data_IF_548221545302
#
_entry.id   IF_548221545302
#
_cell.length_a   1.000
_cell.length_b   1.000
_cell.length_c   1.000
_cell.angle_alpha   90.00
_cell.angle_beta   90.00
_cell.angle_gamma   90.00
#
_symmetry.space_group_name_H-M   'P 1'
#
loop_
_entity.id
_entity.type
_entity.pdbx_description
1 polymer ?
#
# COMPACT_ATOMS: atom_id res chain seq x y z
N UNK A 1 -30.96 28.93 5.79
CA UNK A 1 -30.43 28.11 4.15
C UNK A 1 -29.81 26.87 4.92
N UNK A 2 -30.20 25.66 5.05
CA UNK A 2 -30.13 24.56 5.82
C UNK A 2 -29.56 23.07 5.20
N UNK A 3 -28.11 23.01 5.56
CA UNK A 3 -27.87 21.62 4.98
C UNK A 3 -26.97 21.28 6.27
N UNK A 4 -27.15 21.40 7.63
CA UNK A 4 -27.04 19.70 8.08
C UNK A 4 -26.25 18.68 7.78
N UNK A 5 -25.49 18.58 8.20
CA UNK A 5 -24.71 17.48 9.63
C UNK A 5 -25.41 16.41 8.66
N UNK A 6 -24.00 15.64 8.46
CA UNK A 6 -23.71 14.15 8.89
C UNK A 6 -22.33 13.98 8.89
N UNK A 7 -21.88 15.01 10.21
CA UNK A 7 -20.47 14.25 11.23
C UNK A 7 -20.94 12.73 10.98
N UNK A 8 -20.18 11.60 10.57
CA UNK A 8 -20.13 10.37 10.79
C UNK A 8 -19.10 10.24 12.26
N UNK A 9 -19.54 10.57 13.05
CA UNK A 9 -18.81 9.90 14.19
C UNK A 9 -18.50 8.68 14.13
N UNK A 10 -17.14 8.22 13.54
CA UNK A 10 -17.06 6.95 14.51
C UNK A 10 -16.30 7.00 15.36
N UNK A 11 -16.97 6.98 16.76
CA UNK A 11 -16.63 6.61 17.82
C UNK A 11 -15.81 5.68 18.36
N UNK A 12 -14.73 6.70 18.76
CA UNK A 12 -13.48 5.40 19.52
C UNK A 12 -14.52 4.38 20.42
N UNK A 13 -14.35 3.23 19.85
CA UNK A 13 -14.30 2.02 20.38
C UNK A 13 -13.10 1.48 20.34
N UNK A 14 -12.19 1.47 21.31
CA UNK A 14 -10.95 0.62 21.40
C UNK A 14 -11.16 -1.05 20.82
N UNK A 15 -11.21 -0.70 19.53
CA UNK A 15 -10.97 -2.10 18.82
C UNK A 15 -9.35 -1.88 18.60
N UNK A 16 -8.51 -2.18 18.59
CA UNK A 16 -7.51 -2.81 18.29
C UNK A 16 -7.92 -3.56 16.82
N UNK A 17 -7.72 -2.75 15.84
CA UNK A 17 -8.18 -3.31 15.01
C UNK A 17 -6.59 -3.63 14.33
N UNK A 18 -6.68 -5.45 14.65
CA UNK A 18 -5.39 -6.23 14.24
C UNK A 18 -5.84 -5.80 13.10
N UNK A 19 -5.14 -5.01 12.24
CA UNK A 19 -5.00 -5.04 10.54
C UNK A 19 -4.18 -6.75 10.90
N UNK A 20 -4.85 -7.32 10.36
CA UNK A 20 -4.38 -8.37 9.53
C UNK A 20 -3.89 -8.15 8.37
N UNK A 21 -3.38 -7.44 7.89
CA UNK A 21 -2.82 -6.85 6.84
C UNK A 21 -2.42 -8.25 5.85
N UNK A 22 -3.13 -7.78 4.87
CA UNK A 22 -3.21 -8.99 3.74
C UNK A 22 -1.95 -9.20 3.44
N UNK A 23 -1.52 -10.21 3.83
CA UNK A 23 0.17 -10.89 4.19
C UNK A 23 -0.02 -11.70 2.35
N UNK A 24 0.79 -11.41 1.91
CA UNK A 24 0.62 -12.31 0.50
C UNK A 24 1.23 -13.71 0.71
N UNK A 25 -0.62 -14.84 0.80
CA UNK A 25 -0.24 -15.72 0.70
C UNK A 25 0.24 -16.81 -0.71
N UNK A 26 1.05 -17.67 -0.29
CA UNK A 26 1.40 -18.36 -1.45
C UNK A 26 -0.06 -18.83 -1.91
N UNK A 27 -0.30 -19.14 -3.78
CA UNK A 27 -1.11 -19.42 -3.93
C UNK A 27 -1.50 -20.99 -3.95
N UNK A 28 -2.78 -21.21 -3.54
CA UNK A 28 -2.76 -22.90 -3.66
C UNK A 28 -2.31 -24.02 -4.53
N UNK A 29 -1.21 -24.38 -3.98
CA UNK A 29 -1.10 -25.67 -4.62
C UNK A 29 -1.81 -26.64 -4.36
N UNK A 30 -1.79 -27.88 -5.10
CA UNK A 30 -2.45 -29.30 -4.76
C UNK A 30 -2.22 -29.70 -2.86
N UNK A 31 -3.28 -29.47 -2.40
CA UNK A 31 -3.33 -29.26 -0.66
C UNK A 31 -1.93 -30.88 -0.02
N UNK A 32 -0.84 -30.58 0.05
CA UNK A 32 -0.12 -30.98 1.12
C UNK A 32 -0.38 -30.49 2.66
N UNK A 33 -0.90 -30.97 3.38
CA UNK A 33 -1.47 -30.78 5.36
C UNK A 33 0.08 -30.27 5.57
N UNK A 34 -0.07 -28.90 5.73
CA UNK A 34 1.03 -28.36 6.99
C UNK A 34 0.76 -27.95 8.10
N UNK A 35 1.07 -29.13 9.53
CA UNK A 35 1.18 -29.25 10.59
C UNK A 35 1.06 -27.83 11.60
N UNK A 36 -0.21 -27.73 12.28
CA UNK A 36 -0.41 -26.66 13.17
C UNK A 36 0.58 -26.16 14.05
N UNK A 37 1.12 -25.11 14.39
CA UNK A 37 1.63 -24.25 15.18
C UNK A 37 0.80 -23.89 16.17
N UNK A 38 1.58 -24.34 17.73
CA UNK A 38 0.73 -23.81 18.81
C UNK A 38 1.57 -22.85 18.80
N UNK A 39 0.36 -21.93 19.96
CA UNK A 39 0.75 -20.41 20.12
C UNK A 39 1.66 -20.25 21.96
N UNK A 40 2.81 -20.09 21.98
CA UNK A 40 3.12 -19.47 22.82
C UNK A 40 2.79 -17.93 23.29
N UNK A 41 1.93 -18.26 24.57
CA UNK A 41 1.51 -17.09 25.32
C UNK A 41 2.26 -17.16 26.59
N UNK A 42 2.74 -16.22 27.14
CA UNK A 42 3.25 -15.98 28.22
C UNK A 42 3.08 -14.29 28.75
N UNK A 43 2.35 -14.30 30.02
CA UNK A 43 1.95 -12.84 30.65
C UNK A 43 3.00 -12.43 30.93
N UNK A 44 3.49 -11.23 30.75
CA UNK A 44 4.04 -10.88 31.77
C UNK A 44 2.83 -9.50 32.54
N UNK A 45 3.10 -9.74 34.00
CA UNK A 45 2.31 -9.06 35.03
C UNK A 45 2.96 -8.03 35.51
N UNK A 46 2.58 -6.49 34.97
CA UNK A 46 3.24 -5.20 35.85
C UNK A 46 2.52 -4.72 36.77
N UNK A 47 2.66 -4.89 37.96
CA UNK A 47 1.46 -4.06 38.80
C UNK A 47 1.88 -2.42 38.64
N UNK A 48 1.19 -1.60 38.84
CA UNK A 48 0.39 -0.17 38.84
C UNK A 48 0.51 0.22 39.84
N UNK A 49 1.67 0.76 40.71
CA UNK A 49 1.49 1.53 42.12
C UNK A 49 1.09 3.02 42.31
N UNK A 50 -0.02 3.27 42.48
CA UNK A 50 -0.63 4.44 42.41
C UNK A 50 -0.06 5.42 43.50
N UNK A 51 0.56 6.52 44.00
CA UNK A 51 0.66 7.39 44.62
C UNK A 51 1.57 8.59 44.63
N UNK A 52 1.32 9.77 44.31
CA UNK A 52 1.79 11.21 44.68
C UNK A 52 1.26 12.28 44.17
N UNK A 53 0.49 13.04 44.91
CA UNK A 53 -0.18 14.64 44.72
C UNK A 53 1.54 15.38 45.17
N UNK A 54 1.49 16.63 44.48
CA UNK A 54 2.10 17.86 44.73
C UNK A 54 2.54 18.60 43.58
N UNK A 55 1.97 20.20 43.70
CA UNK A 55 2.03 21.24 43.02
C UNK A 55 3.26 21.59 42.79
N UNK A 56 3.12 22.55 41.77
CA UNK A 56 4.13 23.56 41.41
C UNK A 56 4.34 24.02 40.40
N UNK A 57 3.89 25.41 40.19
CA UNK A 57 4.16 26.53 38.80
C UNK A 57 5.11 27.09 38.89
N UNK A 58 5.94 26.90 37.69
CA UNK A 58 6.74 28.25 37.21
C UNK A 58 6.57 28.23 35.58
N UNK A 59 6.44 29.56 35.66
CA UNK A 59 6.43 29.76 34.02
C UNK A 59 8.11 30.13 33.34
N UNK A 60 8.31 29.51 32.17
CA UNK A 60 9.37 29.76 31.19
C UNK A 60 8.98 29.29 30.01
N UNK A 61 8.77 30.35 28.99
CA UNK A 61 8.48 30.18 27.93
C UNK A 61 9.84 29.57 26.74
N UNK A 62 9.45 28.66 26.28
CA UNK A 62 10.16 28.21 25.41
C UNK A 62 9.14 27.75 24.24
N UNK A 63 8.59 27.98 23.13
CA UNK A 63 7.50 27.62 22.43
C UNK A 63 8.60 25.91 21.56
N UNK A 64 7.87 25.20 22.40
CA UNK A 64 8.59 23.73 21.82
C UNK A 64 6.30 23.79 20.67
N UNK A 65 7.21 23.89 19.71
CA UNK A 65 6.15 23.07 18.70
C UNK A 65 5.91 21.32 19.12
N UNK A 66 4.94 21.08 19.90
CA UNK A 66 4.76 19.87 20.29
C UNK A 66 3.87 19.33 18.97
N UNK A 67 5.18 18.76 17.86
CA UNK A 67 4.89 17.49 17.17
C UNK A 67 6.05 16.83 17.40
N UNK A 68 5.28 15.61 17.17
CA UNK A 68 6.15 14.52 17.01
C UNK A 68 7.04 14.11 16.25
N UNK A 69 7.86 13.17 15.90
CA UNK A 69 8.85 12.91 14.66
C UNK A 69 7.93 12.68 13.78
N UNK A 70 7.59 13.53 12.89
CA UNK A 70 5.75 13.87 11.64
C UNK A 70 6.50 13.83 10.70
N UNK A 71 5.76 13.68 9.37
CA UNK A 71 6.13 13.85 8.08
C UNK A 71 6.96 14.83 7.81
N UNK A 72 7.74 14.72 6.91
CA UNK A 72 8.67 15.84 6.86
C UNK A 72 8.01 16.56 5.21
N UNK A 73 8.88 17.81 5.08
CA UNK A 73 8.30 18.86 4.24
C UNK A 73 8.57 17.58 2.43
N UNK A 74 8.15 17.73 1.87
CA UNK A 74 7.84 17.17 0.18
C UNK A 74 8.17 18.50 -1.14
N UNK A 75 8.96 18.10 -1.75
CA UNK A 75 8.84 18.56 -3.06
C UNK A 75 7.82 19.20 -3.58
N UNK A 76 7.65 20.17 -4.24
CA UNK A 76 6.64 20.81 -4.46
C UNK A 76 5.74 20.27 -5.21
N UNK A 77 4.65 19.89 -5.30
CA UNK A 77 3.84 19.29 -6.55
C UNK A 77 3.75 17.66 -5.55
N UNK A 78 4.39 17.37 -4.48
CA UNK A 78 3.88 15.85 -3.69
C UNK A 78 3.15 16.36 -2.74
N UNK A 79 2.09 15.19 -2.27
CA UNK A 79 0.98 15.04 -1.04
C UNK A 79 1.63 13.89 -0.42
N UNK A 80 0.95 13.54 1.01
CA UNK A 80 0.98 12.39 1.68
C UNK A 80 -0.37 11.79 1.73
N UNK A 81 -0.43 10.87 0.98
CA UNK A 81 -1.76 9.98 0.38
C UNK A 81 -3.13 10.42 1.38
N UNK A 82 -2.73 10.10 2.99
CA UNK A 82 -3.61 9.53 3.96
C UNK A 82 -3.85 11.13 4.70
N UNK A 83 -3.19 12.60 3.99
CA UNK A 83 -3.68 13.96 4.78
C UNK A 83 -5.12 14.02 3.37
N UNK A 84 -4.80 13.31 1.84
CA UNK A 84 -5.77 13.37 1.30
C UNK A 84 -7.25 13.15 1.79
N UNK A 85 -6.72 11.80 1.25
CA UNK A 85 -7.59 10.83 1.67
C UNK A 85 -7.71 9.57 3.27
N UNK A 86 -8.84 10.43 3.93
CA UNK A 86 -8.32 10.08 5.34
C UNK A 86 -9.04 8.61 5.95
N UNK A 87 -10.23 8.41 5.09
CA UNK A 87 -10.21 6.92 5.31
C UNK A 87 -9.57 6.04 4.40
N UNK A 88 -8.76 6.24 3.51
CA UNK A 88 -7.91 5.14 3.02
C UNK A 88 -7.16 4.14 3.86
N UNK A 89 -6.74 3.23 3.36
CA UNK A 89 -5.66 2.37 4.53
C UNK A 89 -4.24 2.48 3.46
N UNK A 90 -3.35 2.56 4.15
CA UNK A 90 -2.13 2.82 3.88
C UNK A 90 -1.49 1.23 4.23
N UNK A 91 -0.95 0.70 3.09
CA UNK A 91 -0.48 -0.54 3.29
C UNK A 91 0.85 -0.58 2.59
N UNK A 92 1.94 0.39 3.26
CA UNK A 92 3.49 0.58 2.48
C UNK A 92 4.30 -0.21 2.05
N UNK A 93 3.96 -1.27 1.32
CA UNK A 93 4.84 -2.50 1.47
C UNK A 93 6.09 -2.79 1.11
N UNK A 94 6.57 -2.16 0.76
CA UNK A 94 7.92 -1.24 0.26
C UNK A 94 8.70 -1.16 1.85
N UNK A 95 8.01 -0.46 2.40
CA UNK A 95 8.71 0.47 3.62
C UNK A 95 8.57 -1.51 5.25
N UNK A 96 8.02 -1.97 4.60
CA UNK A 96 8.02 -3.20 5.36
C UNK A 96 8.72 -4.30 4.51
N UNK A 97 8.54 -5.84 5.13
CA UNK A 97 8.93 -7.16 4.67
C UNK A 97 7.88 -7.77 3.82
N UNK A 98 6.57 -7.24 3.29
CA UNK A 98 5.56 -7.88 2.52
C UNK A 98 5.69 -7.46 1.60
N UNK A 99 6.64 -7.24 0.18
CA UNK A 99 7.03 -7.66 -0.64
C UNK A 99 7.66 -8.76 -1.35
N UNK A 100 7.99 -8.63 -2.21
CA UNK A 100 8.97 -9.60 -3.19
C UNK A 100 10.07 -9.77 -3.03
N UNK A 101 10.94 -8.79 -2.19
CA UNK A 101 12.20 -8.62 -1.78
C UNK A 101 12.39 -9.65 -0.75
N UNK A 102 11.35 -9.62 0.38
CA UNK A 102 11.45 -9.80 1.92
C UNK A 102 11.90 -9.10 2.68
N UNK A 103 12.37 -7.69 2.64
CA UNK A 103 12.72 -6.86 3.24
C UNK A 103 12.17 -5.03 2.78
N UNK A 104 12.62 -4.14 4.04
CA UNK A 104 12.35 -2.78 3.29
C UNK A 104 13.28 -2.30 2.27
N UNK A 105 12.63 -1.93 0.84
CA UNK A 105 13.43 -1.31 -0.03
C UNK A 105 14.10 0.09 0.48
N UNK A 106 15.02 0.53 -0.46
CA UNK A 106 16.04 1.48 -0.31
C UNK A 106 15.05 2.75 -0.53
N UNK A 107 15.12 3.66 -0.03
CA UNK A 107 14.18 5.20 -0.03
C UNK A 107 12.94 4.74 0.81
N UNK A 108 12.57 3.96 1.05
CA UNK A 108 11.44 3.85 1.94
C UNK A 108 11.59 3.90 3.36
N UNK A 109 11.57 4.96 4.06
CA UNK A 109 12.54 4.97 5.39
C UNK A 109 11.27 5.02 6.51
N UNK A 110 9.94 5.34 5.84
CA UNK A 110 8.91 5.17 7.19
C UNK A 110 7.32 4.80 5.74
N UNK A 111 6.40 3.51 6.99
CA UNK A 111 5.50 3.56 5.83
C UNK A 111 4.51 4.58 5.62
N UNK A 112 4.92 4.97 4.85
CA UNK A 112 3.88 6.44 4.12
C UNK A 112 3.82 5.97 2.82
N UNK A 113 2.77 6.73 2.36
CA UNK A 113 2.87 6.86 0.89
C UNK A 113 2.70 8.19 0.59
N UNK A 114 3.67 8.69 -0.61
CA UNK A 114 3.61 10.36 -1.09
C UNK A 114 3.52 9.76 -2.63
N UNK A 115 2.37 10.55 -3.29
CA UNK A 115 2.17 10.78 -4.49
C UNK A 115 2.04 12.41 -5.17
N UNK A 116 1.61 12.35 -6.40
CA UNK A 116 1.90 13.91 -6.90
C UNK A 116 0.47 14.23 -6.71
N UNK A 117 0.11 15.82 -6.35
CA UNK A 117 -0.99 16.64 -6.79
C UNK A 117 -2.21 15.97 -7.37
N UNK A 118 -2.27 15.89 -8.63
CA UNK A 118 -2.21 15.08 -9.47
C UNK A 118 -3.08 13.86 -9.62
N UNK A 119 -2.08 13.02 -8.92
CA UNK A 119 -2.48 11.36 -8.45
C UNK A 119 -3.50 11.83 -7.46
N UNK A 120 -3.21 12.54 -6.34
CA UNK A 120 -4.21 12.47 -5.17
C UNK A 120 -5.58 13.05 -5.57
N UNK A 121 -4.91 14.04 -6.48
CA UNK A 121 -6.77 14.66 -7.09
C UNK A 121 -7.62 13.35 -7.75
N UNK A 122 -6.75 12.14 -8.43
CA UNK A 122 -7.30 11.46 -9.36
C UNK A 122 -8.38 10.51 -8.10
N UNK A 123 -7.37 10.10 -7.17
CA UNK A 123 -8.07 9.18 -6.57
C UNK A 123 -8.69 9.72 -5.45
N UNK A 124 -8.65 10.94 -4.95
CA UNK A 124 -10.29 11.49 -4.05
C UNK A 124 -11.58 11.14 -5.44
N UNK A 125 -11.91 11.34 -6.28
CA UNK A 125 -12.33 11.11 -6.99
C UNK A 125 -12.86 9.15 -7.72
N UNK A 126 -11.55 8.84 -7.68
CA UNK A 126 -11.88 7.08 -7.31
C UNK A 126 -12.66 6.95 -5.81
N UNK A 127 -12.03 6.95 -4.87
CA UNK A 127 -12.17 7.44 -3.38
C UNK A 127 -14.13 7.07 -3.64
N UNK A 128 -14.40 8.60 -4.14
CA UNK A 128 -15.87 8.96 -3.94
C UNK A 128 -16.48 8.10 -4.79
N UNK A 129 -16.45 7.52 -5.87
CA UNK A 129 -17.13 6.66 -6.49
C UNK A 129 -17.05 5.05 -5.41
N UNK A 130 -15.96 4.55 -5.43
CA UNK A 130 -15.77 3.79 -4.36
C UNK A 130 -16.74 3.58 -2.99
N UNK A 131 -16.69 5.03 -2.49
CA UNK A 131 -17.60 4.73 -1.12
C UNK A 131 -18.94 4.30 -1.59
N UNK A 132 -19.54 5.17 -2.64
CA UNK A 132 -20.67 4.99 -2.98
C UNK A 132 -21.01 3.43 -3.21
N UNK A 133 -20.32 2.33 -3.18
CA UNK A 133 -20.43 1.27 -3.65
C UNK A 133 -19.95 -0.01 -2.08
N UNK A 134 -19.63 0.66 -1.26
CA UNK A 134 -19.17 0.58 -0.07
C UNK A 134 -17.89 -0.16 -0.02
N UNK A 135 -16.57 0.50 -0.61
CA UNK A 135 -15.68 -0.20 -0.84
C UNK A 135 -14.59 1.29 -0.39
N UNK A 136 -13.60 1.21 0.22
CA UNK A 136 -12.60 1.69 0.70
C UNK A 136 -11.38 1.47 0.04
N UNK A 137 -9.86 2.91 -0.65
CA UNK A 137 -8.48 2.35 -1.10
C UNK A 137 -7.97 1.68 0.10
N UNK A 138 -7.18 0.85 -0.15
CA UNK A 138 -6.07 0.44 0.05
C UNK A 138 -5.03 0.66 -1.00
N UNK A 139 -3.73 1.19 -0.19
CA UNK A 139 -3.01 2.03 -1.16
C UNK A 139 -1.34 1.14 -0.96
N UNK A 140 -0.70 0.81 -1.24
CA UNK A 140 0.57 -0.36 -1.13
C UNK A 140 2.04 0.62 -1.79
N UNK A 141 1.76 1.42 -3.04
CA UNK A 141 2.67 2.16 -3.36
C UNK A 141 1.84 3.46 -4.10
N UNK A 142 2.92 3.97 -4.20
CA UNK A 142 2.67 5.58 -5.25
C UNK A 142 4.22 5.89 -5.85
N UNK A 143 4.36 6.91 -4.82
CA UNK A 143 6.00 8.04 -5.55
C UNK A 143 6.70 6.88 -4.99
N UNK A 144 8.41 6.27 -6.33
CA UNK A 144 8.56 5.29 -5.63
C UNK A 144 10.08 6.31 -6.15
N UNK A 145 11.18 6.31 -5.46
CA UNK A 145 12.47 6.79 -5.30
C UNK A 145 13.21 5.84 -6.48
N UNK A 146 13.89 6.71 -7.08
CA UNK A 146 15.19 5.81 -7.89
C UNK A 146 15.78 4.60 -7.33
N UNK A 147 16.36 5.16 -6.30
CA UNK A 147 17.08 4.07 -5.68
C UNK A 147 16.58 2.80 -5.56
N UNK A 148 14.82 3.07 -5.42
CA UNK A 148 14.02 2.03 -4.94
C UNK A 148 13.98 1.02 -6.52
N UNK A 149 13.98 1.74 -7.45
CA UNK A 149 14.30 0.82 -8.44
C UNK A 149 15.59 0.36 -8.77
N UNK A 150 16.64 1.11 -8.47
CA UNK A 150 18.07 0.45 -8.63
C UNK A 150 18.09 -0.99 -7.63
N UNK A 151 17.76 -0.81 -6.34
CA UNK A 151 17.11 -2.00 -5.43
C UNK A 151 17.06 -3.09 -6.08
N UNK A 152 15.50 -2.72 -6.37
CA UNK A 152 15.01 -4.01 -7.26
C UNK A 152 15.53 -4.73 -8.58
N UNK A 153 16.89 -3.72 -9.23
CA UNK A 153 17.76 -4.52 -10.02
C UNK A 153 18.78 -5.01 -9.37
N UNK A 154 19.29 -4.48 -8.60
CA UNK A 154 20.19 -5.14 -7.63
C UNK A 154 19.55 -6.81 -7.19
N UNK A 155 18.46 -6.74 -6.40
CA UNK A 155 17.79 -8.02 -6.05
C UNK A 155 17.55 -8.76 -7.14
N UNK A 156 17.05 -8.34 -8.35
CA UNK A 156 17.03 -9.50 -9.23
C UNK A 156 17.90 -9.98 -9.83
N UNK A 157 19.46 -9.55 -9.87
CA UNK A 157 20.54 -9.97 -10.55
C UNK A 157 21.35 -11.14 -9.36
N UNK A 158 20.70 -11.07 -8.21
CA UNK A 158 21.05 -12.12 -6.48
C UNK A 158 20.01 -13.06 -6.97
N UNK A 159 20.39 -13.93 -7.85
CA UNK A 159 19.92 -15.16 -8.49
C UNK A 159 19.71 -16.43 -6.79
N UNK A 160 20.39 -16.15 -5.94
CA UNK A 160 20.34 -17.08 -5.00
C UNK A 160 19.25 -16.49 -3.62
N UNK A 161 19.14 -15.40 -3.72
CA UNK A 161 17.67 -14.67 -3.20
C UNK A 161 16.79 -15.15 -3.66
N UNK A 162 16.07 -16.38 -3.05
CA UNK A 162 14.73 -17.09 -3.05
C UNK A 162 13.94 -16.85 -2.22
N UNK A 163 13.88 -15.73 -1.22
CA UNK A 163 12.91 -16.03 -0.09
C UNK A 163 11.47 -15.62 -0.12
N UNK A 164 11.12 -14.91 -1.37
CA UNK A 164 9.93 -14.99 -1.49
C UNK A 164 9.53 -15.53 -2.91
N UNK A 165 10.21 -16.24 -3.13
CA UNK A 165 9.75 -17.08 -4.59
C UNK A 165 8.21 -17.67 -4.72
N UNK A 166 8.20 -18.47 -3.62
CA UNK A 166 6.62 -19.07 -3.41
C UNK A 166 5.57 -18.06 -3.21
N UNK A 167 5.81 -17.25 -2.70
CA UNK A 167 4.68 -15.85 -2.50
C UNK A 167 4.54 -15.14 -3.87
N UNK A 168 5.34 -14.75 -4.54
CA UNK A 168 5.52 -13.48 -5.36
C UNK A 168 5.78 -13.74 -6.69
N UNK A 169 6.79 -15.19 -6.85
CA UNK A 169 7.06 -15.49 -8.43
C UNK A 169 6.88 -17.23 -8.53
N UNK A 170 6.20 -18.18 -7.96
CA UNK A 170 6.07 -19.28 -7.70
C UNK A 170 6.69 -20.18 -9.40
N UNK A 171 5.97 -19.31 -10.42
CA UNK A 171 5.80 -20.33 -11.37
C UNK A 171 7.03 -19.43 -12.64
N UNK A 172 8.00 -18.62 -12.41
CA UNK A 172 8.57 -17.74 -12.88
C UNK A 172 10.08 -18.23 -12.42
N UNK A 173 11.51 -18.71 -13.01
CA UNK A 173 12.60 -18.30 -12.58
C UNK A 173 13.00 -17.32 -12.58
N UNK A 174 13.87 -16.89 -11.67
CA UNK A 174 14.29 -14.93 -10.99
C UNK A 174 15.22 -14.76 -12.53
N UNK A 175 15.57 -15.33 -13.25
CA UNK A 175 16.62 -15.14 -14.11
C UNK A 175 15.88 -14.67 -15.30
N UNK A 176 14.79 -14.85 -15.33
CA UNK A 176 13.50 -14.52 -16.41
C UNK A 176 12.90 -13.49 -16.15
N UNK A 177 12.50 -12.64 -15.27
CA UNK A 177 11.84 -11.49 -14.17
C UNK A 177 12.14 -10.49 -15.03
N UNK A 178 13.74 -9.86 -15.41
CA UNK A 178 13.87 -9.07 -15.98
C UNK A 178 13.24 -9.35 -18.08
N UNK A 179 13.66 -10.16 -18.34
CA UNK A 179 13.36 -10.75 -19.93
C UNK A 179 11.90 -10.62 -20.02
N UNK A 180 11.15 -11.01 -18.70
CA UNK A 180 9.61 -11.40 -19.17
C UNK A 180 8.63 -9.47 -18.52
N UNK A 181 9.97 -8.72 -18.64
CA UNK A 181 9.38 -7.29 -18.04
C UNK A 181 8.31 -6.93 -16.56
N UNK A 182 8.71 -8.18 -15.89
CA UNK A 182 8.04 -7.68 -14.35
C UNK A 182 8.77 -6.52 -13.63
N UNK A 183 10.37 -6.98 -13.49
CA UNK A 183 11.40 -5.71 -13.18
C UNK A 183 11.54 -4.65 -14.28
N UNK A 184 11.22 -3.28 -14.34
CA UNK A 184 11.92 -2.39 -15.31
C UNK A 184 12.53 -1.37 -14.66
N UNK A 185 13.67 -1.05 -15.53
CA UNK A 185 14.61 -0.11 -15.18
C UNK A 185 14.26 1.64 -14.74
N UNK A 186 12.97 1.36 -15.79
CA UNK A 186 12.04 3.25 -15.65
C UNK A 186 11.03 2.55 -15.33
N UNK A 187 10.25 3.13 -14.26
CA UNK A 187 8.98 3.01 -13.44
C UNK A 187 7.94 4.40 -13.66
N UNK A 188 6.82 4.32 -13.81
CA UNK A 188 5.74 5.50 -13.46
C UNK A 188 6.04 5.90 -12.19
N UNK A 189 6.05 5.06 -11.00
CA UNK A 189 6.15 5.57 -10.04
C UNK A 189 6.99 6.86 -9.36
N UNK A 190 8.07 6.47 -10.43
CA UNK A 190 9.36 7.45 -9.89
C UNK A 190 9.28 8.48 -10.30
N UNK A 191 8.62 9.12 -11.44
CA UNK A 191 7.32 10.25 -12.38
C UNK A 191 6.56 10.10 -11.59
N UNK A 192 6.05 9.98 -10.24
CA UNK A 192 4.94 10.73 -9.52
C UNK A 192 3.91 10.22 -10.23
N UNK A 193 3.50 9.35 -10.91
CA UNK A 193 2.33 9.62 -11.88
C UNK A 193 1.45 7.82 -11.84
N UNK A 194 2.02 7.46 -11.23
CA UNK A 194 1.27 5.82 -10.61
C UNK A 194 1.06 5.36 -9.07
N UNK A 195 0.31 4.98 -9.05
CA UNK A 195 -0.06 4.34 -7.95
C UNK A 195 -0.95 2.70 -7.88
N UNK A 196 -0.49 1.97 -6.79
CA UNK A 196 -0.43 0.80 -7.08
C UNK A 196 -1.59 0.49 -5.48
N UNK A 197 -2.93 0.16 -5.95
CA UNK A 197 -3.96 -0.43 -5.00
C UNK A 197 -4.92 -1.55 -5.02
N UNK A 198 -5.75 -1.64 -4.16
CA UNK A 198 -6.71 -2.54 -4.05
C UNK A 198 -7.96 -2.01 -3.22
N UNK A 199 -8.82 -2.96 -2.70
CA UNK A 199 -10.01 -2.37 -2.02
C UNK A 199 -10.84 -2.98 -1.20
N UNK A 200 -10.86 -2.35 0.00
CA UNK A 200 -11.34 -2.91 1.67
C UNK A 200 -12.86 -2.71 1.22
N UNK A 201 -13.42 -3.99 1.58
CA UNK A 201 -14.90 -4.15 1.72
C UNK A 201 -14.89 -3.98 3.08
N UNK A 202 -16.08 -2.70 3.13
CA UNK A 202 -16.77 -2.29 4.80
C UNK A 202 -17.30 -3.35 5.19
N UNK A 203 -18.08 -3.64 4.29
CA UNK A 203 -19.22 -4.80 4.96
C UNK A 203 -18.77 -6.60 5.40
N UNK A 204 -17.66 -6.73 4.54
CA UNK A 204 -16.99 -7.78 5.07
C UNK A 204 -15.63 -7.97 5.40
N UNK A 205 -15.44 -6.76 5.93
CA UNK A 205 -14.29 -5.96 6.91
C UNK A 205 -12.96 -6.83 6.43
N UNK A 206 -12.55 -6.82 4.97
CA UNK A 206 -11.45 -7.48 4.51
C UNK A 206 -11.42 -6.24 3.21
N UNK A 207 -9.69 -6.81 2.60
CA UNK A 207 -9.40 -6.65 1.42
C UNK A 207 -10.13 -7.96 0.37
N UNK A 208 -10.99 -7.33 -1.02
CA UNK A 208 -11.53 -8.00 -1.73
C UNK A 208 -10.16 -9.36 -2.43
N UNK A 209 -10.42 -9.97 -2.57
CA UNK A 209 -9.67 -11.36 -2.94
C UNK A 209 -9.67 -10.84 -5.08
N UNK A 210 -8.69 -10.64 -4.98
CA UNK A 210 -7.93 -10.52 -6.77
C UNK A 210 -7.69 -11.42 -7.54
N UNK A 211 -7.58 -12.76 -6.65
CA UNK A 211 -7.26 -13.67 -7.33
C UNK A 211 -5.26 -13.72 -7.13
N UNK A 212 -4.67 -12.72 -6.64
CA UNK A 212 -3.59 -12.92 -6.83
C UNK A 212 -3.07 -11.36 -5.76
N UNK A 213 -2.40 -11.83 -4.93
CA UNK A 213 -1.68 -10.71 -3.93
C UNK A 213 -0.68 -9.60 -4.82
N UNK A 214 -0.76 -8.71 -4.20
CA UNK A 214 0.48 -7.41 -4.81
C UNK A 214 1.71 -7.91 -5.31
N UNK A 215 2.41 -7.35 -6.18
CA UNK A 215 3.31 -8.02 -6.85
C UNK A 215 3.64 -9.50 -7.04
N UNK A 216 2.27 -9.88 -7.26
CA UNK A 216 2.50 -11.11 -7.96
C UNK A 216 3.50 -11.43 -9.28
N UNK A 217 4.42 -11.52 -9.52
CA UNK A 217 4.67 -11.66 -11.07
C UNK A 217 4.95 -12.63 -11.57
N UNK A 218 3.63 -12.85 -12.51
CA UNK A 218 2.81 -14.12 -13.01
C UNK A 218 1.85 -13.65 -14.10
N UNK A 219 1.54 -13.91 -14.82
CA UNK A 219 0.46 -14.16 -15.79
C UNK A 219 -0.70 -13.61 -15.47
N UNK A 220 -0.98 -14.32 -13.98
CA UNK A 220 -2.39 -14.35 -13.56
C UNK A 220 -2.15 -13.13 -13.17
N UNK A 221 -1.39 -12.20 -12.76
CA UNK A 221 -1.72 -11.17 -12.44
C UNK A 221 -2.34 -10.04 -13.46
N UNK A 222 -2.49 -10.10 -14.77
CA UNK A 222 -2.98 -9.28 -15.54
C UNK A 222 -4.69 -9.43 -15.82
N UNK A 223 -4.89 -8.26 -16.23
CA UNK A 223 -6.27 -8.16 -16.52
C UNK A 223 -6.85 -9.21 -17.64
N UNK A 224 -7.50 -9.75 -17.20
CA UNK A 224 -8.51 -10.65 -18.15
C UNK A 224 -7.64 -11.76 -18.14
N UNK A 225 -6.87 -12.41 -17.06
CA UNK A 225 -6.23 -13.29 -16.93
C UNK A 225 -6.81 -14.99 -16.72
N UNK A 226 -6.37 -15.77 -17.24
CA UNK A 226 -7.18 -17.41 -17.25
C UNK A 226 -6.49 -17.65 -15.88
N UNK A 227 -7.95 -18.72 -15.29
CA UNK A 227 -7.47 -19.64 -14.14
C UNK A 227 -8.19 -18.34 -12.68
N UNK A 228 -8.19 -17.21 -12.63
CA UNK A 228 -9.33 -16.87 -11.90
C UNK A 228 -10.48 -17.02 -11.82
N UNK A 229 -11.17 -16.77 -10.76
CA UNK A 229 -12.75 -17.19 -10.58
C UNK A 229 -13.64 -15.87 -10.97
N UNK A 230 -14.72 -15.89 -11.32
CA UNK A 230 -15.64 -14.61 -11.97
C UNK A 230 -15.61 -13.81 -10.67
N UNK A 231 -15.59 -14.09 -9.81
CA UNK A 231 -15.60 -13.12 -8.20
C UNK A 231 -14.52 -12.18 -8.70
N UNK A 232 -13.69 -12.99 -8.90
CA UNK A 232 -12.02 -12.26 -8.76
C UNK A 232 -11.53 -11.22 -9.77
N UNK A 233 -12.39 -11.81 -10.74
CA UNK A 233 -12.37 -10.81 -12.15
C UNK A 233 -13.45 -9.56 -12.28
N UNK A 234 -14.84 -9.86 -11.13
CA UNK A 234 -15.08 -9.02 -11.18
C UNK A 234 -14.53 -7.65 -9.91
N UNK A 235 -14.44 -8.59 -8.99
CA UNK A 235 -13.10 -7.22 -7.85
C UNK A 235 -12.20 -6.48 -8.59
N UNK A 236 -11.65 -6.79 -9.74
CA UNK A 236 -11.00 -6.72 -10.55
C UNK A 236 -11.09 -5.16 -11.26
N UNK A 237 -12.59 -5.58 -11.56
CA UNK A 237 -13.33 -4.85 -12.92
C UNK A 237 -14.14 -4.04 -12.16
N UNK A 238 -13.89 -3.59 -10.93
CA UNK A 238 -14.87 -2.67 -9.88
C UNK A 238 -13.69 -1.70 -9.80
N UNK A 239 -11.92 -1.92 -9.02
CA UNK A 239 -11.40 -1.29 -9.12
C UNK A 239 -10.92 -0.65 -10.41
N UNK A 240 -10.89 -0.85 -11.43
CA UNK A 240 -10.02 -0.84 -13.04
C UNK A 240 -11.51 0.25 -13.74
N UNK A 241 -12.84 0.01 -13.20
CA UNK A 241 -13.35 1.25 -13.92
C UNK A 241 -13.73 2.24 -13.15
N UNK A 242 -13.75 2.51 -11.70
CA UNK A 242 -13.41 3.33 -10.87
C UNK A 242 -11.93 4.45 -11.01
N UNK A 243 -10.67 3.78 -11.06
CA UNK A 243 -9.68 4.30 -11.28
C UNK A 243 -10.24 5.12 -13.02
N UNK A 244 -10.42 4.03 -14.06
CA UNK A 244 -10.59 4.97 -15.22
C UNK A 244 -11.49 5.79 -15.22
N UNK A 245 -12.65 5.82 -14.71
CA UNK A 245 -13.81 7.06 -14.54
C UNK A 245 -13.04 8.53 -13.96
N UNK A 246 -12.28 8.02 -12.97
CA UNK A 246 -11.13 9.18 -11.86
C UNK A 246 -10.04 9.88 -13.29
N UNK A 247 -9.60 9.02 -14.30
CA UNK A 247 -8.91 9.69 -15.25
C UNK A 247 -7.43 8.86 -15.19
N UNK A 248 -7.67 7.57 -14.72
CA UNK A 248 -6.42 6.60 -14.75
C UNK A 248 -6.37 5.79 -15.82
N UNK A 249 -5.11 5.25 -16.21
CA UNK A 249 -5.26 4.62 -17.33
C UNK A 249 -4.63 3.12 -16.70
N UNK A 250 -5.37 2.03 -16.40
CA UNK A 250 -4.80 0.89 -16.19
C UNK A 250 -3.77 0.13 -16.90
N UNK A 251 -2.83 -0.73 -16.27
CA UNK A 251 -1.56 -1.22 -16.76
C UNK A 251 -1.81 -2.78 -16.92
N UNK A 252 -1.59 -2.99 -18.30
CA UNK A 252 -2.55 -4.39 -18.78
C UNK A 252 -1.93 -5.71 -17.85
N UNK A 253 -0.75 -5.71 -17.53
CA UNK A 253 0.03 -6.34 -17.19
C UNK A 253 -0.13 -7.32 -15.25
N UNK A 254 -0.70 -6.01 -14.68
CA UNK A 254 -0.89 -5.59 -12.97
C UNK A 254 -2.16 -4.98 -13.15
N UNK A 255 -2.72 -5.86 -12.58
CA UNK A 255 -4.45 -5.37 -11.94
C UNK A 255 -4.72 -4.23 -10.94
N UNK A 256 -3.43 -4.05 -10.24
CA UNK A 256 -3.61 -2.93 -9.40
C UNK A 256 -2.82 -1.61 -9.52
N UNK A 257 -2.11 -1.52 -10.61
CA UNK A 257 -1.61 -0.57 -11.15
C UNK A 257 -2.11 0.16 -11.96
N UNK A 258 -1.77 1.72 -11.70
CA UNK A 258 -2.61 2.39 -12.63
C UNK A 258 -1.76 3.58 -12.64
N UNK A 259 -1.79 4.27 -14.15
CA UNK A 259 -1.59 5.75 -14.28
C UNK A 259 -2.04 6.95 -14.21
N UNK A 260 -2.00 8.22 -14.08
CA UNK A 260 -2.78 9.57 -14.12
C UNK A 260 -2.65 9.85 -15.46
N UNK A 261 -3.44 10.20 -16.59
CA UNK A 261 -3.06 10.56 -17.65
C UNK A 261 -3.76 11.67 -17.64
N UNK A 262 -3.24 12.90 -18.16
CA UNK A 262 -1.84 13.46 -18.77
C UNK A 262 -0.96 12.43 -17.28
N UNK A 263 0.16 12.01 -17.80
CA UNK A 263 1.33 12.27 -16.70
C UNK A 263 2.16 13.58 -15.95
N UNK A 264 2.05 14.30 -14.66
CA UNK A 264 3.03 15.87 -14.68
C UNK A 264 3.77 16.06 -14.65
N UNK A 265 4.77 14.49 -14.78
CA UNK A 265 6.70 14.71 -14.75
C UNK A 265 6.84 13.65 -15.40
N UNK A 266 6.49 13.76 -17.02
CA UNK A 266 6.83 12.70 -17.99
C UNK A 266 8.36 12.69 -17.93
N UNK A 267 9.32 13.26 -17.93
CA UNK A 267 10.52 13.39 -18.15
C UNK A 267 11.32 13.65 -16.93
N UNK A 268 10.64 13.26 -15.83
CA UNK A 268 11.26 13.60 -14.43
C UNK A 268 11.43 12.42 -13.53
N UNK A 269 12.87 11.45 -12.94
CA UNK A 269 12.71 10.56 -12.36
C UNK A 269 13.26 11.41 -10.98
N UNK A 270 12.30 10.92 -9.98
CA UNK A 270 12.76 11.72 -8.50
C UNK A 270 13.09 10.35 -7.82
N UNK A 271 14.32 11.00 -6.72
CA UNK A 271 15.23 10.63 -6.15
C UNK A 271 15.12 10.73 -4.36
N UNK A 272 13.82 11.46 -4.14
CA UNK A 272 13.76 11.84 -2.96
C UNK A 272 13.52 10.46 -1.69
N UNK A 273 14.00 10.27 -0.62
CA UNK A 273 13.33 9.24 0.34
C UNK A 273 11.74 9.61 0.97
N UNK A 274 11.47 8.41 0.61
CA UNK A 274 9.87 8.40 1.62
C UNK A 274 9.74 8.48 2.76
N UNK A 275 10.10 9.38 4.05
CA UNK A 275 10.11 9.53 4.97
C UNK A 275 9.40 10.30 6.09
#
# INVERSE_FOLDING_TARGET
MRRFLKRIFIILFGMTVLFSGVVCRPVPGELTEVPEATPIISPVSTQFDMNGSGFGREDNGVNESTDGPGKSSLPNGFVYIDEIIEDCIVDAKYAGFDNFMGRPVKGYEKPYVICSEEVAEGLVKASDILRGQGYLLIIFDSYRPQRAVEDFIIWAEDLEDQLRKEYHYPNIEKSDLFGKGYIAARSGHTRGAAVDLSLFDIEADGELDMGTCFDFLDELSRHGAKGITSGQEKNREILRQAMIDAGFKAYKKEWWHYAIDPEPYPDTYFDFPVK
#
